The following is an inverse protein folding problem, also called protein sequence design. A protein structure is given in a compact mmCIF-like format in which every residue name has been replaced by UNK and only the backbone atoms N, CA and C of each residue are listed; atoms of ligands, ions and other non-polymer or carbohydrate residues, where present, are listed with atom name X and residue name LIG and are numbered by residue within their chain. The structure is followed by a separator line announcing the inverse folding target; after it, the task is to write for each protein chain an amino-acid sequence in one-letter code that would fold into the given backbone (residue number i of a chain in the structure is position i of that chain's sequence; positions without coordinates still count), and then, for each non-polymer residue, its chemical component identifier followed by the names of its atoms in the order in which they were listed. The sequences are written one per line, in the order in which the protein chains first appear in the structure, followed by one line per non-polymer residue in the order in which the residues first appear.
data_IF_671373617303
#
_entry.id   IF_671373617303
#
_cell.length_a   1.000
_cell.length_b   1.000
_cell.length_c   1.000
_cell.angle_alpha   90.00
_cell.angle_beta   90.00
_cell.angle_gamma   90.00
#
_symmetry.space_group_name_H-M   'P 1'
#
loop_
_entity.id
_entity.type
_entity.pdbx_description
1 polymer ?
#
# COMPACT_ATOMS: atom_id res chain seq x y z
N UNK A 1 13.64 -8.59 11.24
CA UNK A 1 12.57 -8.32 10.11
C UNK A 1 11.92 -8.77 10.13
N UNK A 2 10.62 -8.40 10.79
CA UNK A 2 9.56 -8.45 10.85
C UNK A 2 8.80 -8.79 9.34
N UNK A 3 7.65 -9.78 9.29
CA UNK A 3 7.31 -10.00 8.15
C UNK A 3 6.53 -9.16 7.79
N UNK A 4 6.83 -8.61 5.92
CA UNK A 4 6.55 -7.41 5.37
C UNK A 4 4.97 -7.56 5.40
N UNK A 5 4.17 -6.93 6.00
CA UNK A 5 2.45 -7.42 6.00
C UNK A 5 2.05 -7.02 4.98
N UNK A 6 1.27 -7.06 4.47
CA UNK A 6 -0.06 -6.39 3.26
C UNK A 6 -1.22 -6.28 3.76
N UNK A 7 -2.00 -4.73 3.25
CA UNK A 7 -3.26 -4.71 3.63
C UNK A 7 -3.91 -3.81 2.79
N UNK A 8 -4.82 -4.11 1.95
CA UNK A 8 -5.49 -3.90 0.93
C UNK A 8 -4.68 -3.26 -0.56
N UNK A 9 -3.40 -4.11 -0.49
CA UNK A 9 -2.44 -4.11 -1.78
C UNK A 9 -1.78 -3.15 -1.59
N UNK A 10 -1.38 -2.73 -0.01
CA UNK A 10 -0.32 -1.62 0.42
C UNK A 10 0.75 -2.63 1.32
N UNK A 11 1.74 -2.24 1.40
CA UNK A 11 2.99 -3.10 2.26
C UNK A 11 3.48 -2.51 3.33
N UNK A 12 2.98 -3.15 4.40
CA UNK A 12 3.83 -2.26 5.58
C UNK A 12 5.01 -2.93 5.91
N UNK A 13 6.19 -1.79 6.02
CA UNK A 13 7.23 -1.75 6.12
C UNK A 13 7.63 -1.01 7.57
N UNK A 14 8.64 -1.58 8.17
CA UNK A 14 9.52 -0.94 9.36
C UNK A 14 10.77 -0.48 9.05
N UNK A 15 11.43 0.38 8.78
CA UNK A 15 13.06 1.02 8.44
C UNK A 15 13.81 0.96 9.73
N UNK A 16 14.73 0.85 9.38
CA UNK A 16 15.91 1.03 10.41
C UNK A 16 16.06 1.35 12.06
N UNK A 17 15.07 3.05 11.76
CA UNK A 17 15.05 3.81 12.78
C UNK A 17 13.62 3.55 13.54
N UNK A 18 13.01 2.12 13.20
CA UNK A 18 11.91 1.47 14.04
C UNK A 18 10.82 2.14 13.60
N UNK A 19 10.83 2.97 12.73
CA UNK A 19 9.35 3.99 12.18
C UNK A 19 8.88 3.02 11.28
N UNK A 20 7.44 2.89 10.93
CA UNK A 20 6.46 2.53 9.87
C UNK A 20 6.46 2.81 8.70
N UNK A 21 6.03 2.43 7.65
CA UNK A 21 5.50 2.93 6.32
C UNK A 21 4.82 2.12 5.66
N UNK A 22 3.84 2.78 5.06
CA UNK A 22 2.94 1.80 4.07
C UNK A 22 3.66 2.49 2.53
N UNK A 23 3.81 1.46 1.95
CA UNK A 23 4.09 1.32 0.40
C UNK A 23 3.62 0.68 -0.18
N UNK A 24 3.44 1.30 -1.74
CA UNK A 24 2.67 0.32 -2.55
C UNK A 24 3.43 -0.90 -3.05
N UNK A 25 2.12 -1.83 -3.64
CA UNK A 25 3.39 -3.09 -4.12
C UNK A 25 4.41 -2.78 -4.65
N UNK A 26 4.47 -1.71 -5.45
CA UNK A 26 5.57 -1.39 -6.25
C UNK A 26 7.07 -0.28 -5.42
N UNK A 27 6.92 -0.19 -4.15
CA UNK A 27 7.76 0.04 -3.24
C UNK A 27 8.49 1.34 -3.48
N UNK A 28 6.86 2.08 -3.82
CA UNK A 28 6.54 3.70 -3.44
C UNK A 28 6.12 3.82 -2.19
N UNK A 29 6.64 4.75 -1.39
CA UNK A 29 6.18 5.26 0.18
C UNK A 29 4.91 6.28 -0.46
N UNK A 30 3.89 5.37 0.20
CA UNK A 30 2.67 5.94 0.24
C UNK A 30 2.41 7.24 1.71
N UNK A 31 2.58 6.40 2.89
CA UNK A 31 2.13 7.00 3.92
C UNK A 31 3.14 6.55 4.80
N UNK A 32 3.63 7.94 5.57
CA UNK A 32 4.44 7.60 7.10
C UNK A 32 5.66 8.64 7.08
N UNK A 33 6.22 8.93 8.14
CA UNK A 33 6.51 7.77 9.26
C UNK A 33 5.44 7.38 9.78
N UNK A 34 5.12 6.53 11.12
CA UNK A 34 4.01 5.92 11.86
C UNK A 34 5.34 5.32 13.14
N UNK A 35 4.55 5.57 14.58
CA UNK A 35 5.20 5.43 15.58
C UNK A 35 5.32 3.83 15.73
N UNK A 36 3.88 3.07 14.82
CA UNK A 36 3.68 1.89 15.12
C UNK A 36 3.37 1.00 14.35
N UNK A 37 3.18 -0.02 14.06
CA UNK A 37 2.79 -1.07 13.01
C UNK A 37 0.78 -0.85 12.75
N UNK A 38 0.54 -1.06 13.90
CA UNK A 38 -1.15 -0.76 13.85
C UNK A 38 -1.79 0.57 13.47
N UNK A 39 -0.66 1.58 13.80
CA UNK A 39 -0.69 3.01 12.99
C UNK A 39 -1.07 2.64 11.44
N UNK A 40 0.15 1.91 11.07
CA UNK A 40 0.32 1.67 9.31
C UNK A 40 -0.69 1.00 8.60
N UNK A 41 -0.95 -0.17 9.70
CA UNK A 41 -2.08 -0.79 9.29
C UNK A 41 -3.40 0.15 9.80
N UNK A 42 -3.69 0.78 10.27
CA UNK A 42 -4.76 1.42 10.03
C UNK A 42 -4.90 2.51 8.85
N UNK A 43 -4.32 3.23 8.40
CA UNK A 43 -4.00 3.92 7.56
C UNK A 43 -3.97 3.12 6.39
N UNK A 44 -3.35 1.93 6.09
CA UNK A 44 -3.28 1.24 4.73
C UNK A 44 -4.66 0.76 4.82
N UNK A 45 -5.52 -0.09 6.12
CA UNK A 45 -7.06 -0.26 5.91
C UNK A 45 -7.81 0.40 5.11
N UNK A 46 -7.61 1.74 5.55
CA UNK A 46 -8.54 3.52 5.30
C UNK A 46 -8.39 3.79 3.53
N UNK A 47 -6.84 3.11 3.35
CA UNK A 47 -6.50 3.68 1.63
C UNK A 47 -7.60 2.64 0.65
N UNK A 48 -8.83 2.90 0.41
CA UNK A 48 -9.48 2.18 -0.48
C UNK A 48 -8.78 2.37 -1.82
N UNK A 49 -8.49 1.19 -2.32
CA UNK A 49 -7.48 1.14 -3.46
C UNK A 49 -9.04 1.12 -4.82
N UNK A 50 -8.43 2.69 -5.42
CA UNK A 50 -9.12 3.14 -6.66
C UNK A 50 -9.43 2.20 -7.14
N UNK A 51 -10.78 1.62 -7.70
CA UNK A 51 -10.77 0.62 -9.07
C UNK A 51 -10.24 1.40 -9.94
N UNK A 52 -9.34 -0.38 -10.15
CA UNK A 52 -8.33 0.26 -11.59
C UNK A 52 -8.94 0.65 -12.71
N UNK A 53 -8.42 1.67 -13.46
CA UNK A 53 -9.01 2.45 -14.12
C UNK A 53 -9.60 1.57 -15.40
N UNK A 54 -10.76 2.21 -15.43
CA UNK A 54 -11.93 0.76 -16.28
C UNK A 54 -11.39 0.89 -17.85
N UNK A 55 -10.78 -0.53 -17.99
CA UNK A 55 -9.55 -0.91 -18.45
C UNK A 55 -10.76 -0.74 -19.74
N UNK A 56 -10.30 0.62 -21.04
CA UNK A 56 -11.00 0.60 -22.27
C UNK A 56 -11.02 -0.62 -22.67
N UNK A 57 -12.04 -0.84 -22.73
CA UNK A 57 -12.46 -2.71 -23.91
C UNK A 57 -11.83 -1.86 -25.23
N UNK A 58 -10.90 -1.58 -25.53
CA UNK A 58 -10.31 -1.44 -27.11
C UNK A 58 -10.97 -2.50 -27.99
N UNK A 59 -12.28 -1.74 -28.51
CA UNK A 59 -12.74 -2.45 -29.47
C UNK A 59 -12.16 -3.18 -30.30
N UNK A 60 -12.18 -4.75 -30.58
CA UNK A 60 -12.19 -5.64 -31.84
C UNK A 60 -13.41 -5.17 -32.83
N UNK A 61 -12.65 -4.21 -33.12
CA UNK A 61 -13.11 -3.82 -34.78
C UNK A 61 -12.08 -3.59 -35.87
N UNK A 62 -11.60 -4.92 -36.15
CA UNK A 62 -11.50 -6.01 -37.82
C UNK A 62 -10.48 -6.20 -38.43
#
# INVERSE_FOLDING_TARGET
MSEAKSVNGYLINQAKDGQWWVDSVGGENIAGPFPSEALAIEVASVLQDQPAAPKRRGKDKS
#
